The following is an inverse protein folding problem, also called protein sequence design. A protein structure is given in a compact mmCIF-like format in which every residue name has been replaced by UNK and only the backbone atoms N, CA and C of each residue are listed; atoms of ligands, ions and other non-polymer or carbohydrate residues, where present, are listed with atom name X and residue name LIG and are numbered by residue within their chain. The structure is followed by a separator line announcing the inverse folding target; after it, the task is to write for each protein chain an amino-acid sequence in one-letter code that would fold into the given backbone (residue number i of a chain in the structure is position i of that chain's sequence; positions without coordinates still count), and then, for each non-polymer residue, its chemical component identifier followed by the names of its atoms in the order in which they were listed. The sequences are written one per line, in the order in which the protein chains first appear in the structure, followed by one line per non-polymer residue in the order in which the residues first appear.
data_IF_980122375153
#
_entry.id   IF_980122375153
#
_cell.length_a   1.000
_cell.length_b   1.000
_cell.length_c   1.000
_cell.angle_alpha   90.00
_cell.angle_beta   90.00
_cell.angle_gamma   90.00
#
_symmetry.space_group_name_H-M   'P 1'
#
loop_
_entity.id
_entity.type
_entity.pdbx_description
1 polymer ?
#
# COMPACT_ATOMS: atom_id res chain seq x y z
N UNK A 1 8.36 -17.53 29.38
CA UNK A 1 7.73 -18.35 28.44
C UNK A 1 6.34 -17.34 28.20
N UNK A 2 5.53 -17.13 29.12
CA UNK A 2 4.47 -15.80 29.15
C UNK A 2 4.86 -14.95 28.18
N UNK A 3 6.13 -14.20 28.79
CA UNK A 3 6.62 -13.19 28.20
C UNK A 3 7.01 -13.27 26.49
N UNK A 4 6.92 -14.76 25.98
CA UNK A 4 7.32 -15.21 24.81
C UNK A 4 5.85 -15.23 24.12
N UNK A 5 5.33 -15.13 24.53
CA UNK A 5 3.54 -15.26 24.27
C UNK A 5 2.91 -14.69 23.71
N UNK A 6 3.31 -13.02 25.02
CA UNK A 6 2.64 -12.02 24.74
C UNK A 6 3.49 -11.17 23.58
N UNK A 7 4.82 -11.04 23.49
CA UNK A 7 5.27 -10.93 22.08
C UNK A 7 4.68 -11.59 21.10
N UNK A 8 4.90 -12.64 20.68
CA UNK A 8 4.05 -12.97 19.58
C UNK A 8 2.52 -13.20 19.40
N UNK A 9 1.82 -12.58 20.58
CA UNK A 9 0.33 -11.90 20.44
C UNK A 9 0.59 -10.54 19.77
N UNK A 10 1.61 -9.83 19.97
CA UNK A 10 1.62 -8.19 19.55
C UNK A 10 2.16 -8.16 18.35
N UNK A 11 2.51 -9.08 17.90
CA UNK A 11 3.32 -9.04 16.44
C UNK A 11 2.21 -9.30 15.83
N UNK A 12 1.34 -10.07 15.78
CA UNK A 12 0.09 -10.52 14.79
C UNK A 12 -0.79 -9.21 15.18
N UNK A 13 -0.81 -8.28 15.70
CA UNK A 13 -2.17 -7.55 15.73
C UNK A 13 -1.60 -6.19 15.23
N UNK A 14 -2.22 -5.44 14.20
CA UNK A 14 -2.34 -4.15 13.27
C UNK A 14 -3.79 -3.32 13.84
N UNK A 15 -2.95 -1.89 15.20
CA UNK A 15 -3.69 -0.96 15.59
C UNK A 15 -4.07 -0.16 14.06
N UNK A 16 -5.43 0.01 14.02
CA UNK A 16 -5.64 1.36 12.73
C UNK A 16 -6.52 2.23 13.65
N UNK A 17 -6.35 3.54 13.24
CA UNK A 17 -7.16 5.00 13.92
C UNK A 17 -8.27 4.93 12.70
N UNK A 18 -9.47 4.81 13.55
CA UNK A 18 -11.14 5.32 12.94
C UNK A 18 -11.88 3.92 12.85
N UNK A 19 -13.00 4.16 11.68
CA UNK A 19 -13.45 3.02 11.53
C UNK A 19 -12.55 1.94 10.50
N UNK A 20 -13.40 0.77 10.47
CA UNK A 20 -13.52 -0.32 9.71
C UNK A 20 -13.52 -0.01 8.24
N UNK A 21 -12.55 0.15 7.48
CA UNK A 21 -12.38 0.03 5.91
C UNK A 21 -12.12 -1.30 5.62
N UNK A 22 -13.00 -1.96 5.27
CA UNK A 22 -12.44 -3.37 4.13
C UNK A 22 -11.65 -2.73 2.82
N UNK A 23 -10.29 -2.55 3.31
CA UNK A 23 -9.56 -2.62 2.32
C UNK A 23 -8.35 -3.79 2.28
N UNK A 24 -8.32 -4.48 1.16
CA UNK A 24 -7.35 -5.22 1.00
C UNK A 24 -6.12 -4.99 1.23
N UNK A 25 -5.73 -3.78 0.90
CA UNK A 25 -4.01 -3.08 1.12
C UNK A 25 -3.73 -3.13 2.74
N UNK A 26 -4.63 -3.30 3.38
CA UNK A 26 -4.32 -3.40 4.99
C UNK A 26 -4.30 -5.23 5.19
N UNK A 27 -4.72 -5.78 4.20
CA UNK A 27 -4.64 -7.54 4.94
C UNK A 27 -3.46 -8.08 4.14
N UNK A 28 -3.03 -7.06 2.97
CA UNK A 28 -1.70 -7.45 2.18
C UNK A 28 -0.44 -7.35 2.92
N UNK A 29 -0.80 -5.91 3.63
CA UNK A 29 0.34 -5.72 4.18
C UNK A 29 0.78 -6.44 5.59
N UNK A 30 -0.42 -6.74 6.60
CA UNK A 30 -0.91 -7.78 7.60
C UNK A 30 0.16 -8.82 6.89
N UNK A 31 -0.34 -9.36 6.03
CA UNK A 31 0.48 -10.52 5.43
C UNK A 31 2.07 -10.28 5.19
N UNK A 32 1.95 -9.59 4.29
CA UNK A 32 3.20 -9.05 4.36
C UNK A 32 4.77 -8.85 4.93
N UNK A 33 4.23 -7.90 6.76
CA UNK A 33 4.36 -8.32 8.05
C UNK A 33 4.84 -9.61 8.28
N UNK A 34 3.65 -11.04 8.70
CA UNK A 34 3.40 -12.17 8.94
C UNK A 34 4.89 -12.87 8.12
N UNK A 35 4.80 -12.98 6.96
CA UNK A 35 5.54 -13.11 6.32
C UNK A 35 7.18 -12.79 6.48
N UNK A 36 7.46 -11.69 6.90
CA UNK A 36 8.76 -11.24 7.21
C UNK A 36 9.02 -11.39 8.62
N UNK A 37 8.08 -11.84 9.57
CA UNK A 37 8.53 -12.27 10.91
C UNK A 37 8.45 -13.73 10.32
N UNK A 38 7.91 -14.49 9.94
CA UNK A 38 8.17 -16.03 9.76
C UNK A 38 9.67 -16.70 9.61
N UNK A 39 10.18 -15.23 8.42
CA UNK A 39 11.80 -15.53 7.93
C UNK A 39 11.74 -15.18 9.15
N UNK A 40 12.59 -14.41 9.95
CA UNK A 40 13.33 -13.58 10.45
C UNK A 40 12.93 -14.79 12.12
N UNK A 41 11.99 -14.92 12.27
CA UNK A 41 11.85 -15.95 13.76
C UNK A 41 11.63 -17.59 13.56
N UNK A 42 11.88 -17.89 11.77
CA UNK A 42 11.75 -19.41 12.05
C UNK A 42 10.33 -20.09 12.34
N UNK A 43 9.64 -19.86 11.98
CA UNK A 43 8.02 -20.08 12.65
C UNK A 43 7.27 -20.01 11.91
N UNK A 44 6.26 -20.30 11.88
CA UNK A 44 4.44 -20.17 11.16
C UNK A 44 3.66 -19.53 12.06
N UNK A 45 3.31 -18.69 11.25
CA UNK A 45 2.13 -17.69 11.58
C UNK A 45 0.59 -17.64 10.62
N UNK A 46 -0.18 -18.55 10.91
CA UNK A 46 -1.19 -18.62 9.92
C UNK A 46 -2.21 -17.62 10.16
N UNK A 47 -2.41 -16.84 11.11
CA UNK A 47 -3.32 -15.87 11.08
C UNK A 47 -2.89 -14.41 12.24
N UNK A 48 -3.73 -13.50 11.70
CA UNK A 48 -3.19 -11.75 12.38
C UNK A 48 -4.14 -11.27 12.45
N UNK A 49 -4.49 -9.70 13.11
CA UNK A 49 -5.41 -9.23 13.29
C UNK A 49 -5.59 -7.79 13.20
N UNK A 50 -6.87 -7.43 12.62
CA UNK A 50 -6.85 -5.92 12.62
C UNK A 50 -7.51 -5.41 13.39
N UNK A 51 -7.15 -4.40 14.15
CA UNK A 51 -7.84 -3.54 15.51
C UNK A 51 -8.27 -2.43 14.89
N UNK A 52 -9.97 -1.93 15.00
CA UNK A 52 -9.87 -0.83 14.78
C UNK A 52 -10.33 0.17 15.96
N UNK A 53 -9.53 0.83 16.17
CA UNK A 53 -10.07 2.15 17.70
C UNK A 53 -11.20 2.48 17.63
N UNK A 54 -11.78 2.90 16.85
CA UNK A 54 -13.36 3.48 17.00
C UNK A 54 -14.46 2.23 17.40
N UNK A 55 -14.67 1.36 16.95
CA UNK A 55 -15.41 0.30 16.93
C UNK A 55 -14.84 -0.74 17.80
N UNK A 56 -13.14 -0.67 18.72
CA UNK A 56 -12.89 -1.15 18.96
C UNK A 56 -12.93 -2.66 18.69
N UNK A 57 -13.16 -3.29 17.62
CA UNK A 57 -13.59 -4.23 17.32
C UNK A 57 -12.41 -4.99 16.32
N UNK A 58 -11.89 -6.49 16.76
CA UNK A 58 -10.78 -7.42 16.63
C UNK A 58 -11.61 -8.26 15.55
N UNK A 59 -10.74 -7.84 13.74
CA UNK A 59 -11.26 -9.04 12.78
C UNK A 59 -9.37 -9.40 12.37
N UNK A 60 -9.80 -11.26 12.66
CA UNK A 60 -8.89 -11.97 11.83
C UNK A 60 -8.96 -11.69 10.98
N UNK A 61 -7.62 -11.68 9.97
CA UNK A 61 -6.80 -11.97 8.90
C UNK A 61 -5.94 -13.39 8.74
N UNK A 62 -6.93 -14.66 7.73
CA UNK A 62 -6.31 -15.97 8.02
C UNK A 62 -5.36 -15.21 6.68
N UNK A 63 -4.30 -16.29 6.90
CA UNK A 63 -3.24 -16.14 5.56
C UNK A 63 -3.10 -16.84 4.53
N UNK A 64 -4.08 -17.06 3.70
CA UNK A 64 -4.40 -18.13 2.56
C UNK A 64 -3.34 -17.97 1.99
N UNK A 65 -2.68 -19.51 1.15
CA UNK A 65 -1.57 -19.31 0.49
C UNK A 65 -2.13 -17.96 -1.18
N UNK A 66 -2.94 -18.09 -1.22
CA UNK A 66 -3.58 -16.74 -2.39
C UNK A 66 -3.15 -15.14 -1.74
N UNK A 67 -3.46 -14.93 -0.53
CA UNK A 67 -2.76 -13.72 -0.02
C UNK A 67 -1.56 -13.87 -0.01
N UNK A 68 -0.45 -14.83 0.67
CA UNK A 68 0.72 -15.02 0.52
C UNK A 68 1.11 -14.67 -0.83
N UNK A 69 0.52 -15.14 -1.85
CA UNK A 69 1.13 -15.24 -3.39
C UNK A 69 1.01 -13.94 -3.63
N UNK A 70 -0.50 -13.45 -3.57
CA UNK A 70 -0.76 -11.83 -3.99
C UNK A 70 0.60 -10.86 -3.14
N UNK A 71 1.11 -11.47 -2.27
CA UNK A 71 1.67 -10.47 -1.68
C UNK A 71 3.26 -10.47 -2.11
N UNK A 72 3.98 -11.61 -3.06
CA UNK A 72 5.13 -11.59 -3.52
C UNK A 72 5.07 -11.02 -4.59
N UNK A 73 3.75 -11.23 -5.29
CA UNK A 73 3.62 -10.48 -6.85
C UNK A 73 3.79 -9.57 -6.61
N UNK A 74 3.04 -8.77 -5.87
CA UNK A 74 3.03 -7.38 -5.57
C UNK A 74 4.30 -6.29 -5.15
N UNK A 75 5.20 -7.57 -4.27
CA UNK A 75 6.58 -7.05 -4.34
C UNK A 75 7.08 -7.25 -4.77
N UNK A 76 7.35 -8.53 -6.10
CA UNK A 76 8.18 -8.56 -6.81
C UNK A 76 7.77 -7.57 -8.73
N UNK A 77 6.47 -6.91 -8.67
CA UNK A 77 5.81 -5.64 -9.16
C UNK A 77 6.82 -4.36 -9.32
N UNK A 78 6.70 -3.98 -7.54
CA UNK A 78 7.24 -3.18 -6.93
C UNK A 78 8.70 -3.02 -6.87
N UNK A 79 9.54 -4.29 -7.17
CA UNK A 79 11.35 -4.08 -7.27
C UNK A 79 11.53 -4.06 -9.03
N UNK A 80 10.24 -4.88 -9.71
CA UNK A 80 10.82 -4.16 -11.03
C UNK A 80 10.89 -2.99 -11.29
N UNK A 81 9.40 -1.81 -11.22
CA UNK A 81 9.26 -0.76 -11.20
C UNK A 81 10.12 0.10 -10.47
N UNK A 82 11.30 -0.29 -9.46
CA UNK A 82 12.04 0.14 -8.80
C UNK A 82 13.39 0.23 -9.60
N UNK A 83 13.79 -0.96 -10.34
CA UNK A 83 15.34 -1.46 -10.90
C UNK A 83 14.63 -0.61 -12.24
N UNK A 84 13.33 -0.11 -12.63
CA UNK A 84 13.82 0.38 -14.00
C UNK A 84 13.81 2.19 -14.07
N UNK A 85 13.48 2.17 -12.85
CA UNK A 85 13.48 4.09 -12.72
C UNK A 85 11.77 3.94 -12.96
N UNK A 86 11.03 3.52 -13.18
CA UNK A 86 9.51 3.43 -13.85
C UNK A 86 8.35 4.80 -12.90
N UNK A 87 8.20 5.57 -12.75
CA UNK A 87 7.26 6.36 -12.02
C UNK A 87 5.69 5.91 -12.78
N UNK A 88 4.78 5.10 -11.93
CA UNK A 88 3.63 5.12 -13.10
C UNK A 88 3.10 6.62 -12.91
N UNK A 89 2.24 7.15 -14.02
CA UNK A 89 1.20 8.82 -14.36
C UNK A 89 0.10 8.58 -13.06
N UNK A 90 0.46 9.20 -12.51
CA UNK A 90 -0.69 9.80 -11.29
C UNK A 90 -1.77 9.83 -11.98
N UNK A 91 -2.57 9.00 -10.97
CA UNK A 91 -4.44 8.84 -11.35
C UNK A 91 -4.88 9.82 -10.58
N UNK A 92 -5.56 10.90 -11.11
CA UNK A 92 -5.87 12.24 -10.00
C UNK A 92 -7.28 11.62 -9.33
N UNK A 93 -7.66 11.72 -8.46
CA UNK A 93 -8.65 10.76 -7.41
C UNK A 93 -9.26 11.86 -6.43
N UNK A 94 -10.21 12.25 -5.76
CA UNK A 94 -10.71 12.42 -4.77
C UNK A 94 -10.33 12.86 -3.35
N UNK A 95 -9.28 11.46 -3.38
CA UNK A 95 -8.25 11.33 -2.37
C UNK A 95 -7.05 12.42 -2.37
N UNK A 96 -6.23 12.79 -3.88
CA UNK A 96 -5.47 13.44 -3.85
C UNK A 96 -5.53 15.03 -3.60
N UNK A 97 -6.61 15.15 -2.82
CA UNK A 97 -7.41 17.01 -2.07
C UNK A 97 -6.68 16.54 -0.47
N UNK A 98 -6.45 15.57 0.36
CA UNK A 98 -6.29 15.30 1.04
C UNK A 98 -4.64 14.41 1.67
N UNK A 99 -4.20 14.26 0.51
CA UNK A 99 -2.66 13.57 -0.22
C UNK A 99 -1.72 14.49 0.33
N UNK A 100 -0.73 13.45 1.34
CA UNK A 100 0.81 14.67 1.90
C UNK A 100 1.43 14.51 0.57
N UNK A 101 1.49 13.86 -0.22
CA UNK A 101 2.29 13.72 -1.52
C UNK A 101 1.78 14.32 -2.39
N UNK A 102 0.74 14.78 -2.30
CA UNK A 102 0.36 15.87 -3.63
C UNK A 102 1.35 17.08 -4.21
N UNK A 103 2.28 17.47 -3.61
CA UNK A 103 3.03 19.00 -3.49
C UNK A 103 4.28 18.18 -4.34
N UNK A 104 4.01 16.63 -4.29
CA UNK A 104 5.51 16.19 -5.05
C UNK A 104 5.07 15.14 -6.11
N UNK A 105 3.48 14.55 -6.07
CA UNK A 105 2.81 13.82 -7.29
C UNK A 105 2.67 14.94 -8.38
N UNK A 106 2.31 15.91 -8.17
CA UNK A 106 1.88 16.96 -8.97
C UNK A 106 0.21 16.20 -9.87
N UNK A 107 -0.20 16.16 -9.46
CA UNK A 107 -1.76 15.23 -9.90
C UNK A 107 -2.12 15.75 -10.91
N UNK A 108 -2.19 17.26 -11.17
CA UNK A 108 -3.01 17.80 -11.98
C UNK A 108 -1.95 18.03 -13.50
N UNK A 109 -0.81 17.74 -13.43
CA UNK A 109 -0.28 18.06 -14.23
C UNK A 109 -0.30 16.53 -15.33
N UNK A 110 -0.29 15.80 -14.97
CA UNK A 110 -1.03 14.58 -15.82
C UNK A 110 -2.24 15.06 -16.85
N UNK A 111 -2.95 15.89 -16.62
CA UNK A 111 -4.03 16.53 -17.51
C UNK A 111 -3.84 17.48 -18.56
N UNK A 112 -2.91 17.81 -18.24
CA UNK A 112 -2.10 19.29 -19.06
C UNK A 112 -1.74 18.55 -20.07
N UNK A 113 -1.71 19.42 -21.17
CA UNK A 113 -0.96 18.93 -22.57
C UNK A 113 0.07 18.65 -22.88
N UNK A 114 0.98 17.81 -23.59
CA UNK A 114 2.25 17.34 -23.47
C UNK A 114 2.77 19.01 -24.26
N UNK A 115 4.18 18.94 -23.55
CA UNK A 115 4.96 20.53 -24.15
C UNK A 115 4.83 20.79 -25.85
N UNK A 116 4.89 18.99 -26.15
CA UNK A 116 5.24 19.11 -27.47
C UNK A 116 3.75 19.37 -28.39
N UNK A 117 2.66 19.41 -27.64
CA UNK A 117 1.40 19.76 -27.99
C UNK A 117 1.36 21.40 -27.99
N UNK A 118 1.54 21.47 -27.03
CA UNK A 118 1.75 23.20 -26.30
C UNK A 118 2.45 24.22 -27.40
N UNK A 119 3.98 23.18 -27.47
CA UNK A 119 4.59 23.74 -28.55
C UNK A 119 3.63 24.30 -29.91
N UNK A 120 3.43 23.10 -30.63
CA UNK A 120 2.73 23.18 -31.93
C UNK A 120 1.44 24.04 -31.77
N UNK A 121 0.60 24.06 -30.80
CA UNK A 121 -0.42 24.80 -30.79
C UNK A 121 0.16 26.92 -30.75
N UNK A 122 1.36 26.84 -29.99
CA UNK A 122 2.17 28.20 -29.81
C UNK A 122 2.47 28.45 -31.46
N UNK A 123 3.12 27.68 -32.21
CA UNK A 123 3.80 27.91 -33.14
C UNK A 123 2.60 28.40 -34.45
N UNK A 124 1.73 27.20 -34.51
CA UNK A 124 0.52 27.81 -35.59
C UNK A 124 -0.34 28.93 -34.99
N UNK A 125 -0.51 29.29 -33.97
CA UNK A 125 -1.01 30.81 -33.74
C UNK A 125 0.09 31.95 -33.82
N UNK A 126 1.53 32.01 -34.18
CA UNK A 126 1.96 33.50 -34.43
C UNK A 126 1.85 32.98 -35.73
N UNK A 127 1.36 35.01 -35.73
CA UNK A 127 1.23 35.29 -37.67
C UNK A 127 2.37 35.17 -38.00
#
# INVERSE_FOLDING_TARGET
TAYRRQRQMCIRDRYKRGRSKESDADRLQLCCQAMCLEEMLCCSIPEGALFYGEPRRRTVVPFTLELRETVRRDSDEMHQLYRRGHTPKAKPSRSCSACSLKELCLPQLVQRESVQAYLRHAMEESP
#
